data_IF_986154545039
#
_entry.id   IF_986154545039
#
_cell.length_a   1.000
_cell.length_b   1.000
_cell.length_c   1.000
_cell.angle_alpha   90.00
_cell.angle_beta   90.00
_cell.angle_gamma   90.00
#
_symmetry.space_group_name_H-M   'P 1'
#
loop_
_entity.id
_entity.type
_entity.pdbx_description
1 polymer ?
#
# COMPACT_ATOMS: atom_id res chain seq x y z
N UNK A 1 -58.34 15.60 26.79
CA UNK A 1 -58.12 15.56 25.30
C UNK A 1 -56.95 14.97 24.98
N UNK A 2 -57.01 13.44 24.65
CA UNK A 2 -55.81 12.37 24.87
C UNK A 2 -55.16 12.89 22.95
N UNK A 3 -53.95 13.49 23.23
CA UNK A 3 -53.28 13.74 21.65
C UNK A 3 -52.70 12.15 21.51
N UNK A 4 -53.21 12.14 20.35
CA UNK A 4 -52.77 10.54 19.69
C UNK A 4 -51.45 10.91 18.81
N UNK A 5 -50.56 10.46 19.19
CA UNK A 5 -49.00 10.52 19.17
C UNK A 5 -48.43 9.34 18.31
N UNK A 6 -48.91 8.75 17.10
CA UNK A 6 -48.69 7.84 16.59
C UNK A 6 -48.21 7.61 15.14
N UNK A 7 -48.28 8.82 14.27
CA UNK A 7 -48.29 8.99 13.05
C UNK A 7 -46.26 8.56 12.45
N UNK A 8 -45.65 8.90 13.51
CA UNK A 8 -44.48 8.94 13.09
C UNK A 8 -43.57 7.28 12.75
N UNK A 9 -44.02 6.04 13.12
CA UNK A 9 -43.76 4.82 12.84
C UNK A 9 -44.37 4.25 11.80
N UNK A 10 -45.27 4.66 11.46
CA UNK A 10 -45.38 4.07 10.12
C UNK A 10 -44.51 4.66 8.81
N UNK A 11 -44.18 5.68 8.98
CA UNK A 11 -43.39 6.01 7.67
C UNK A 11 -41.96 5.25 7.81
N UNK A 12 -41.15 5.15 9.07
CA UNK A 12 -40.14 4.09 8.97
C UNK A 12 -39.82 2.77 8.45
N UNK A 13 -41.15 2.12 9.00
CA UNK A 13 -41.51 0.83 7.86
C UNK A 13 -41.42 0.53 6.70
N UNK A 14 -42.24 1.68 6.08
CA UNK A 14 -42.24 1.70 4.50
C UNK A 14 -40.95 2.39 3.81
N UNK A 15 -39.88 3.17 4.61
CA UNK A 15 -38.52 3.12 3.99
C UNK A 15 -37.75 1.65 4.30
N UNK A 16 -37.93 0.96 5.14
CA UNK A 16 -37.22 -0.48 5.49
C UNK A 16 -37.59 -1.24 4.35
N UNK A 17 -39.23 -1.65 3.97
CA UNK A 17 -39.52 -2.06 2.82
C UNK A 17 -39.26 -1.76 1.70
N UNK A 18 -39.08 -0.45 1.40
CA UNK A 18 -38.32 0.24 0.06
C UNK A 18 -37.11 -0.45 -0.36
N UNK A 19 -36.17 -0.64 1.24
CA UNK A 19 -35.01 -0.70 0.94
C UNK A 19 -34.01 -2.61 0.60
N UNK A 20 -35.23 -2.91 1.50
CA UNK A 20 -35.53 -4.35 1.08
C UNK A 20 -35.80 -5.02 -0.22
N UNK A 21 -36.88 -4.01 -1.06
CA UNK A 21 -37.15 -4.53 -2.12
C UNK A 21 -35.63 -4.04 -3.16
N UNK A 22 -35.31 -3.08 -2.80
CA UNK A 22 -34.54 -2.65 -3.71
C UNK A 22 -33.12 -3.73 -3.71
N UNK A 23 -32.55 -3.89 -2.48
CA UNK A 23 -31.50 -4.90 -2.43
C UNK A 23 -31.79 -6.21 -3.18
N UNK A 24 -33.22 -6.45 -2.91
CA UNK A 24 -33.67 -8.09 -3.92
C UNK A 24 -33.41 -8.04 -5.15
N UNK A 25 -34.14 -6.80 -5.86
CA UNK A 25 -34.07 -6.35 -7.10
C UNK A 25 -32.39 -6.23 -7.88
N UNK A 26 -31.65 -5.68 -7.05
CA UNK A 26 -30.14 -5.83 -7.17
C UNK A 26 -29.11 -7.33 -7.36
N UNK A 27 -29.93 -8.03 -6.26
CA UNK A 27 -29.43 -9.42 -6.20
C UNK A 27 -30.40 -10.02 -7.67
N UNK A 28 -31.11 -9.88 -7.72
CA UNK A 28 -31.97 -10.43 -8.62
C UNK A 28 -31.34 -9.93 -10.43
N UNK A 29 -30.67 -9.06 -10.39
CA UNK A 29 -30.14 -8.43 -11.52
C UNK A 29 -28.86 -8.76 -11.84
N UNK A 30 -27.70 -9.25 -10.52
CA UNK A 30 -26.43 -9.60 -10.74
C UNK A 30 -26.47 -10.99 -10.74
N UNK A 31 -27.64 -11.78 -10.57
CA UNK A 31 -28.15 -13.01 -11.19
C UNK A 31 -27.77 -13.37 -12.46
N UNK A 32 -28.91 -12.25 -12.88
CA UNK A 32 -29.34 -12.92 -14.78
C UNK A 32 -27.76 -12.26 -15.37
N UNK A 33 -26.75 -11.45 -14.92
CA UNK A 33 -26.02 -10.81 -15.87
C UNK A 33 -24.72 -12.31 -15.64
N UNK A 34 -24.95 -12.85 -14.43
CA UNK A 34 -23.83 -13.67 -14.64
C UNK A 34 -24.30 -14.93 -15.12
N UNK A 35 -25.79 -15.68 -15.59
CA UNK A 35 -26.00 -16.34 -15.87
C UNK A 35 -25.94 -16.19 -17.34
N UNK A 36 -26.03 -14.74 -17.64
CA UNK A 36 -26.07 -14.32 -19.10
C UNK A 36 -24.40 -14.83 -19.41
N UNK A 37 -23.22 -14.28 -18.77
CA UNK A 37 -21.99 -14.37 -19.35
C UNK A 37 -22.17 -15.60 -19.38
N UNK A 38 -22.36 -16.39 -18.36
CA UNK A 38 -21.90 -18.13 -18.30
C UNK A 38 -22.59 -19.26 -19.54
N UNK A 39 -23.75 -18.42 -20.31
CA UNK A 39 -24.17 -18.53 -21.79
C UNK A 39 -23.74 -18.38 -22.52
N UNK A 40 -22.80 -17.23 -22.64
CA UNK A 40 -22.23 -16.46 -23.41
C UNK A 40 -20.59 -17.42 -23.45
N UNK A 41 -20.14 -17.70 -22.53
CA UNK A 41 -18.86 -18.63 -22.45
C UNK A 41 -19.07 -19.97 -23.02
N UNK A 42 -20.51 -20.79 -22.90
CA UNK A 42 -20.46 -21.74 -23.49
C UNK A 42 -20.87 -22.19 -24.99
N UNK A 43 -21.63 -21.04 -25.57
CA UNK A 43 -21.24 -20.55 -26.98
C UNK A 43 -20.26 -20.48 -27.44
N UNK A 44 -19.26 -20.08 -26.93
CA UNK A 44 -18.23 -19.67 -27.49
C UNK A 44 -16.78 -21.07 -27.28
N UNK A 45 -16.79 -21.25 -26.66
CA UNK A 45 -16.59 -22.70 -26.27
C UNK A 45 -16.78 -23.88 -27.07
N UNK A 46 -18.60 -24.02 -27.31
CA UNK A 46 -18.98 -24.83 -28.44
C UNK A 46 -18.66 -24.57 -30.12
N UNK A 47 -18.65 -23.02 -30.46
CA UNK A 47 -18.16 -22.75 -31.61
C UNK A 47 -16.62 -22.78 -31.80
N UNK A 48 -15.89 -22.98 -30.54
CA UNK A 48 -14.71 -23.59 -30.90
C UNK A 48 -14.66 -24.91 -31.15
N UNK A 49 -15.19 -25.63 -30.53
CA UNK A 49 -15.02 -27.14 -30.30
C UNK A 49 -15.13 -27.64 -32.01
N UNK A 50 -16.60 -26.87 -32.75
CA UNK A 50 -17.10 -26.98 -33.97
C UNK A 50 -16.16 -27.18 -34.93
N UNK A 51 -14.86 -25.93 -34.92
CA UNK A 51 -13.86 -25.36 -35.36
C UNK A 51 -12.71 -26.31 -35.34
N UNK A 52 -12.47 -27.19 -34.49
CA UNK A 52 -11.22 -27.88 -34.69
C UNK A 52 -10.92 -29.06 -35.11
N UNK A 53 -12.29 -29.57 -35.90
CA UNK A 53 -12.59 -31.15 -36.11
C UNK A 53 -12.15 -31.58 -37.46
N UNK A 54 -11.04 -30.64 -37.92
CA UNK A 54 -10.52 -31.18 -39.21
C UNK A 54 -9.13 -31.63 -39.00
N UNK A 55 -8.49 -32.00 -38.24
CA UNK A 55 -7.35 -32.91 -38.41
C UNK A 55 -7.23 -34.50 -38.99
N UNK A 56 -6.82 -34.27 -40.15
CA UNK A 56 -5.92 -35.40 -40.72
C UNK A 56 -5.08 -36.31 -40.11
N UNK A 57 -5.35 -37.44 -40.31
CA UNK A 57 -4.37 -38.38 -39.51
C UNK A 57 -3.39 -38.76 -40.34
N UNK A 58 -2.08 -38.38 -40.30
CA UNK A 58 -0.53 -38.44 -40.75
C UNK A 58 0.03 -38.40 -41.13
N UNK A 59 1.35 -38.39 -40.48
CA UNK A 59 2.70 -38.34 -40.37
C UNK A 59 3.22 -38.77 -39.42
N UNK A 60 4.23 -40.13 -39.66
CA UNK A 60 4.68 -40.45 -38.25
C UNK A 60 6.20 -39.68 -38.45
N UNK A 61 6.63 -39.42 -37.00
CA UNK A 61 8.09 -39.07 -36.60
C UNK A 61 9.02 -39.74 -37.15
N UNK A 62 9.70 -39.42 -38.53
CA UNK A 62 10.88 -40.09 -38.22
C UNK A 62 12.12 -39.81 -37.51
N UNK A 63 13.32 -40.73 -36.87
CA UNK A 63 14.54 -40.22 -36.28
C UNK A 63 15.13 -39.20 -36.33
N UNK A 64 16.37 -38.76 -35.89
CA UNK A 64 17.40 -39.88 -34.87
C UNK A 64 18.17 -38.93 -34.00
N UNK A 65 18.88 -40.11 -33.19
CA UNK A 65 19.86 -39.29 -31.49
C UNK A 65 20.68 -38.70 -32.37
N UNK A 66 22.11 -37.75 -31.40
CA UNK A 66 23.42 -37.98 -31.66
C UNK A 66 23.67 -37.41 -30.48
N UNK A 67 24.78 -38.37 -30.52
CA UNK A 67 25.16 -38.40 -28.40
C UNK A 67 26.65 -37.61 -28.23
N UNK A 68 27.18 -37.95 -27.30
CA UNK A 68 27.93 -36.71 -26.50
C UNK A 68 29.49 -36.94 -26.55
N UNK A 69 30.05 -35.10 -27.09
CA UNK A 69 31.20 -34.96 -26.72
C UNK A 69 31.76 -34.13 -25.60
N UNK A 70 32.73 -34.56 -24.85
CA UNK A 70 33.67 -34.60 -23.34
C UNK A 70 34.51 -33.67 -23.75
N UNK A 71 35.38 -33.16 -23.09
CA UNK A 71 36.69 -32.38 -22.89
C UNK A 71 36.18 -31.10 -23.13
N UNK A 72 37.04 -29.95 -22.27
CA UNK A 72 38.42 -29.98 -22.02
C UNK A 72 38.34 -28.97 -20.93
N UNK A 73 39.22 -29.09 -19.95
CA UNK A 73 39.69 -28.22 -18.80
C UNK A 73 40.36 -27.28 -19.48
N UNK A 74 39.98 -25.88 -18.83
CA UNK A 74 40.83 -24.87 -19.06
C UNK A 74 40.81 -23.62 -18.39
N UNK A 75 41.78 -23.14 -17.48
CA UNK A 75 42.40 -22.20 -16.07
C UNK A 75 42.38 -21.43 -17.09
N UNK A 76 41.55 -20.19 -16.35
CA UNK A 76 42.33 -18.62 -16.94
C UNK A 76 42.64 -17.97 -15.72
N UNK A 77 44.10 -17.93 -14.84
CA UNK A 77 44.42 -16.70 -14.18
C UNK A 77 44.63 -15.79 -15.28
N UNK A 78 44.39 -14.80 -15.24
CA UNK A 78 44.27 -13.07 -16.51
C UNK A 78 45.20 -12.46 -15.18
N UNK A 79 46.63 -12.31 -15.17
CA UNK A 79 47.11 -11.49 -14.30
C UNK A 79 46.85 -9.68 -14.70
N UNK A 80 46.95 -9.56 -13.20
CA UNK A 80 46.63 -8.02 -12.75
C UNK A 80 48.30 -7.12 -13.25
N UNK A 81 48.28 -6.31 -14.58
CA UNK A 81 49.76 -5.63 -15.01
C UNK A 81 48.74 -4.02 -14.44
N UNK A 82 49.84 -3.35 -13.99
CA UNK A 82 50.15 -1.99 -13.53
C UNK A 82 50.94 -1.49 -14.84
N UNK A 83 50.68 -0.76 -15.83
CA UNK A 83 51.53 0.53 -15.73
C UNK A 83 50.91 2.00 -16.49
N UNK A 84 51.92 3.12 -15.56
CA UNK A 84 51.50 4.53 -15.87
C UNK A 84 51.92 4.81 -16.94
N UNK A 85 51.69 6.58 -16.80
CA UNK A 85 52.23 7.73 -17.50
C UNK A 85 51.87 7.67 -19.20
N UNK A 86 51.72 8.84 -19.90
CA UNK A 86 51.27 10.08 -19.96
C UNK A 86 51.82 10.75 -21.59
N UNK A 87 50.49 11.32 -21.48
CA UNK A 87 50.97 12.57 -22.35
C UNK A 87 49.66 13.35 -23.07
N UNK A 88 49.20 14.39 -22.63
CA UNK A 88 49.14 15.38 -22.72
C UNK A 88 48.74 15.69 -24.39
N UNK A 89 47.41 16.00 -24.65
CA UNK A 89 47.15 17.29 -24.97
C UNK A 89 45.97 18.16 -24.85
N UNK A 90 45.79 19.63 -24.53
CA UNK A 90 45.09 20.22 -23.87
C UNK A 90 44.05 20.15 -24.88
N UNK A 91 42.76 20.52 -24.31
CA UNK A 91 41.57 21.57 -24.84
C UNK A 91 40.61 22.12 -23.72
N UNK A 92 40.64 23.62 -23.99
CA UNK A 92 40.36 23.88 -22.91
C UNK A 92 38.49 23.81 -23.03
N UNK A 93 37.64 23.41 -21.63
CA UNK A 93 36.50 24.21 -21.69
C UNK A 93 36.05 24.73 -20.52
N UNK A 94 35.43 25.79 -19.99
CA UNK A 94 35.29 26.54 -18.87
C UNK A 94 34.15 25.53 -17.81
N UNK A 95 34.65 26.09 -16.36
CA UNK A 95 34.18 26.08 -16.04
C UNK A 95 32.47 26.26 -15.67
N UNK A 96 31.71 25.25 -14.87
CA UNK A 96 30.46 25.46 -14.37
C UNK A 96 30.48 24.16 -12.99
N UNK A 97 31.57 24.69 -12.13
CA UNK A 97 30.96 23.67 -11.10
C UNK A 97 29.83 24.46 -10.47
N UNK A 98 28.75 23.67 -10.21
CA UNK A 98 27.30 24.25 -9.28
C UNK A 98 27.81 23.70 -7.81
N UNK A 99 28.34 24.03 -7.28
CA UNK A 99 28.34 23.79 -5.61
C UNK A 99 26.92 24.20 -4.89
N UNK A 100 26.27 23.14 -4.78
CA UNK A 100 25.06 23.59 -4.04
C UNK A 100 25.59 23.73 -2.61
N UNK A 101 25.66 24.84 -2.21
CA UNK A 101 26.16 25.07 -0.68
C UNK A 101 24.67 24.38 0.29
N UNK A 102 25.32 24.21 1.23
CA UNK A 102 24.31 23.46 2.84
C UNK A 102 23.94 25.12 3.25
N UNK A 103 22.93 25.69 2.64
CA UNK A 103 22.83 27.30 3.92
C UNK A 103 21.66 26.30 4.89
N UNK A 104 23.00 26.68 6.39
CA UNK A 104 22.53 27.15 7.58
C UNK A 104 20.92 27.82 7.68
N UNK A 105 20.07 27.23 7.93
CA UNK A 105 18.78 27.80 8.77
C UNK A 105 19.07 27.51 10.64
N UNK A 106 19.65 28.87 10.94
CA UNK A 106 20.04 29.01 12.35
C UNK A 106 19.19 30.66 12.17
N UNK A 107 18.21 30.11 13.26
CA UNK A 107 17.75 31.02 14.22
C UNK A 107 17.80 32.53 14.40
N UNK A 108 16.76 33.69 14.09
CA UNK A 108 16.55 34.74 14.86
C UNK A 108 15.52 34.57 15.78
N UNK A 109 15.71 35.10 16.72
CA UNK A 109 15.16 35.92 17.61
C UNK A 109 15.06 37.07 17.80
N UNK A 110 13.63 38.13 17.52
CA UNK A 110 13.48 39.43 18.14
C UNK A 110 12.62 40.39 17.53
N UNK A 111 11.68 39.79 17.85
CA UNK A 111 10.64 41.00 17.52
C UNK A 111 10.40 42.37 17.61
N UNK A 112 9.58 43.25 16.60
CA UNK A 112 8.92 43.84 17.62
C UNK A 112 7.47 44.44 16.99
N UNK A 113 6.74 45.42 17.44
CA UNK A 113 5.55 45.60 18.61
C UNK A 113 4.09 44.76 18.23
N UNK A 114 3.53 44.19 19.08
CA UNK A 114 2.17 44.09 19.18
C UNK A 114 1.58 45.86 19.15
N UNK A 115 0.54 46.05 17.77
CA UNK A 115 -0.64 47.32 18.04
C UNK A 115 -1.67 46.26 18.08
N UNK A 116 -2.15 46.84 19.00
CA UNK A 116 -3.75 47.01 19.18
C UNK A 116 -4.46 47.26 18.34
N UNK A 117 -5.11 46.45 18.30
CA UNK A 117 -6.52 46.77 16.87
C UNK A 117 -7.96 45.80 17.67
N UNK A 118 -8.21 46.32 17.99
CA UNK A 118 -9.41 45.60 19.15
C UNK A 118 -10.53 45.19 17.97
N UNK A 119 -10.72 43.68 17.81
CA UNK A 119 -11.97 43.23 17.65
C UNK A 119 -13.24 43.22 18.74
N UNK A 120 -13.72 43.92 19.06
CA UNK A 120 -15.13 44.16 20.06
C UNK A 120 -16.31 43.35 19.05
N UNK A 121 -15.77 41.86 18.61
CA UNK A 121 -16.88 40.63 18.75
C UNK A 121 -17.66 40.47 19.91
N UNK A 122 -19.00 40.88 19.82
CA UNK A 122 -19.78 40.52 21.16
C UNK A 122 -20.34 39.32 21.19
N UNK A 123 -19.76 38.78 22.63
CA UNK A 123 -20.09 37.80 23.15
C UNK A 123 -21.42 37.86 23.34
N UNK A 124 -22.10 36.52 22.45
CA UNK A 124 -23.48 36.70 23.00
C UNK A 124 -23.97 35.74 24.40
N UNK A 125 -24.02 36.51 25.20
CA UNK A 125 -24.26 36.21 26.89
C UNK A 125 -25.54 34.63 26.47
N UNK A 126 -24.94 33.63 26.00
CA UNK A 126 -26.74 32.56 26.26
C UNK A 126 -26.62 32.60 27.89
N UNK A 127 -27.78 33.03 27.55
CA UNK A 127 -28.68 33.01 29.28
C UNK A 127 -28.69 31.63 29.63
N UNK A 128 -28.95 31.58 30.86
CA UNK A 128 -28.55 30.47 31.32
C UNK A 128 -30.02 29.39 31.70
N UNK A 129 -30.79 29.15 30.97
CA UNK A 129 -31.91 28.56 30.36
C UNK A 129 -31.34 26.85 31.21
N UNK A 130 -31.57 26.48 32.30
CA UNK A 130 -31.34 25.03 32.72
C UNK A 130 -32.05 23.82 31.06
N UNK A 131 -30.29 23.17 31.05
CA UNK A 131 -31.41 21.77 30.33
C UNK A 131 -31.52 21.17 31.20
N UNK A 132 -32.94 20.53 31.43
CA UNK A 132 -33.21 19.82 31.71
C UNK A 132 -32.79 18.45 30.70
N UNK A 133 -32.08 17.63 31.67
CA UNK A 133 -31.32 16.11 31.59
C UNK A 133 -32.74 15.43 30.72
N UNK A 134 -32.15 15.50 29.33
CA UNK A 134 -32.58 14.68 28.54
C UNK A 134 -32.06 13.29 28.70
N UNK A 135 -33.00 12.17 29.34
CA UNK A 135 -32.33 10.87 29.41
C UNK A 135 -32.62 10.37 28.17
N UNK A 136 -31.35 10.49 27.12
CA UNK A 136 -31.08 9.88 26.06
C UNK A 136 -31.23 7.90 26.29
N UNK A 137 -32.68 7.33 26.34
CA UNK A 137 -33.10 6.30 26.08
C UNK A 137 -31.88 5.76 25.08
N UNK A 138 -31.18 5.19 25.33
CA UNK A 138 -29.90 4.73 24.82
C UNK A 138 -30.71 3.18 24.00
N UNK A 139 -30.93 3.61 22.39
CA UNK A 139 -31.58 2.58 22.03
C UNK A 139 -29.78 1.77 21.34
N UNK A 140 -30.47 0.31 22.20
CA UNK A 140 -29.39 -1.08 22.32
C UNK A 140 -28.78 -1.25 20.57
N UNK A 141 -28.54 -0.54 19.86
CA UNK A 141 -27.87 -0.97 18.82
C UNK A 141 -27.26 -2.20 19.11
N UNK A 142 -27.52 -3.22 18.63
CA UNK A 142 -27.19 -4.49 18.61
C UNK A 142 -25.32 -4.65 18.52
N UNK A 143 -24.96 -4.55 19.68
CA UNK A 143 -23.26 -4.75 19.21
C UNK A 143 -22.85 -5.99 18.72
N UNK A 144 -22.52 -5.53 17.80
CA UNK A 144 -21.92 -6.70 16.62
C UNK A 144 -20.67 -7.66 17.95
N UNK A 145 -21.17 -8.35 17.45
CA UNK A 145 -19.86 -9.44 18.68
C UNK A 145 -18.52 -8.67 18.09
N UNK A 146 -17.54 -8.21 18.81
CA UNK A 146 -16.53 -7.89 18.29
C UNK A 146 -15.50 -9.11 17.38
N UNK A 147 -15.79 -8.64 16.29
CA UNK A 147 -15.25 -9.71 15.18
C UNK A 147 -13.68 -10.01 15.91
N UNK A 148 -13.83 -11.30 16.32
CA UNK A 148 -12.31 -11.45 17.07
C UNK A 148 -10.98 -12.11 15.57
N UNK A 149 -10.68 -10.61 14.96
CA UNK A 149 -9.96 -10.29 14.23
C UNK A 149 -8.60 -10.17 15.30
N UNK A 150 -8.18 -10.43 15.99
CA UNK A 150 -7.41 -10.29 17.79
C UNK A 150 -6.46 -11.05 16.70
N UNK A 151 -5.43 -10.51 16.10
CA UNK A 151 -3.94 -10.78 15.74
C UNK A 151 -3.49 -11.15 16.87
N UNK A 152 -2.90 -12.55 16.66
CA UNK A 152 -1.89 -13.17 18.03
C UNK A 152 -0.97 -12.03 18.01
N UNK A 153 -0.51 -11.75 19.76
CA UNK A 153 0.13 -11.18 20.46
C UNK A 153 1.39 -11.12 19.67
N UNK A 154 1.74 -12.71 19.63
CA UNK A 154 3.59 -13.65 19.39
C UNK A 154 3.39 -13.10 17.81
N UNK A 155 2.79 -12.52 17.31
CA UNK A 155 2.76 -12.74 15.85
C UNK A 155 3.61 -11.02 15.23
N UNK A 156 3.06 -10.22 16.27
CA UNK A 156 3.30 -8.50 17.16
C UNK A 156 4.80 -8.37 17.96
N UNK A 157 5.04 -9.33 18.27
CA UNK A 157 6.26 -9.46 19.43
C UNK A 157 7.69 -9.36 18.53
N UNK A 158 9.05 -9.26 18.95
CA UNK A 158 10.16 -9.12 18.58
C UNK A 158 10.60 -8.11 17.55
N UNK A 159 9.94 -6.91 17.52
CA UNK A 159 10.11 -5.98 16.41
C UNK A 159 10.53 -4.34 17.59
N UNK A 160 11.79 -4.23 17.69
CA UNK A 160 12.57 -3.25 17.89
C UNK A 160 12.95 -1.82 17.14
N UNK A 161 12.24 -1.45 15.81
CA UNK A 161 12.38 -0.59 14.80
C UNK A 161 10.76 -0.30 14.64
N UNK A 162 10.37 -1.50 14.52
CA UNK A 162 8.62 -1.19 13.58
C UNK A 162 7.50 -1.31 15.26
N UNK A 163 7.02 -0.46 15.02
CA UNK A 163 5.56 -0.54 16.27
C UNK A 163 4.89 -1.59 15.18
N UNK A 164 4.71 -2.65 14.99
CA UNK A 164 4.14 -3.57 14.79
C UNK A 164 2.17 -3.67 14.93
N UNK A 165 2.04 -3.50 16.19
CA UNK A 165 0.61 -2.86 16.58
C UNK A 165 0.16 -1.71 16.01
N UNK A 166 1.15 -0.92 16.00
CA UNK A 166 0.30 0.40 15.51
C UNK A 166 0.29 0.17 13.53
N UNK A 167 1.28 -0.58 13.34
CA UNK A 167 0.96 -0.87 11.46
C UNK A 167 -0.62 -1.35 11.62
N UNK A 168 -0.52 -3.07 11.98
CA UNK A 168 -1.87 -3.66 12.11
C UNK A 168 -3.09 -2.96 12.61
N UNK A 169 -2.90 -1.98 13.34
CA UNK A 169 -3.88 -1.37 13.83
C UNK A 169 -4.47 -0.23 12.54
N UNK A 170 -3.80 0.70 12.22
CA UNK A 170 -3.93 1.21 11.10
C UNK A 170 -4.25 0.77 9.59
N UNK A 171 -3.85 -0.91 9.22
CA UNK A 171 -4.29 -1.08 8.30
C UNK A 171 -5.79 -2.20 8.44
N UNK A 172 -5.76 -2.73 9.93
CA UNK A 172 -7.20 -3.07 9.84
C UNK A 172 -8.35 -1.76 9.57
N UNK A 173 -8.27 -0.75 10.32
CA UNK A 173 -8.82 0.95 10.46
C UNK A 173 -8.95 1.21 8.63
N UNK A 174 -8.07 0.98 8.12
CA UNK A 174 -8.18 1.17 6.68
C UNK A 174 -8.58 0.25 5.89
N UNK A 175 -8.96 -1.12 5.96
CA UNK A 175 -9.64 -2.27 5.48
C UNK A 175 -11.15 -2.15 5.97
N UNK A 176 -11.34 -1.47 6.92
CA UNK A 176 -12.91 -0.82 7.20
C UNK A 176 -13.69 -0.04 6.46
N UNK A 177 -12.50 1.14 6.11
CA UNK A 177 -13.20 1.68 4.85
C UNK A 177 -12.86 1.65 3.17
N UNK A 178 -14.27 1.94 2.96
CA UNK A 178 -14.77 1.37 1.90
C UNK A 178 -13.52 1.67 0.81
N UNK A 179 -12.92 2.36 1.03
CA UNK A 179 -11.77 3.05 -0.20
C UNK A 179 -10.34 2.30 0.30
N UNK A 180 -10.53 1.61 -0.89
CA UNK A 180 -8.99 0.99 -0.87
C UNK A 180 -7.76 1.89 -0.94
N UNK A 181 -7.78 3.14 -1.54
CA UNK A 181 -6.59 3.75 -1.39
C UNK A 181 -6.24 4.15 0.61
N UNK A 182 -6.85 4.25 1.36
CA UNK A 182 -6.12 4.48 2.76
C UNK A 182 -5.14 3.56 2.91
N UNK A 183 -5.61 1.88 2.52
CA UNK A 183 -4.38 0.92 2.83
C UNK A 183 -3.66 1.02 1.77
N UNK A 184 -3.68 1.39 1.31
CA UNK A 184 -2.38 1.71 0.25
C UNK A 184 -1.64 3.36 0.71
N UNK A 185 -1.66 3.99 1.34
CA UNK A 185 -1.23 4.94 1.95
C UNK A 185 -0.76 4.83 2.98
N UNK A 186 -1.61 3.95 3.97
CA UNK A 186 -0.39 3.27 5.37
C UNK A 186 0.35 2.61 4.67
N UNK A 187 0.23 1.57 3.88
CA UNK A 187 1.40 0.59 3.50
C UNK A 187 2.75 1.66 2.68
N UNK A 188 2.14 2.77 2.12
CA UNK A 188 3.54 3.64 1.68
C UNK A 188 3.83 4.08 2.97
N UNK A 189 3.42 4.73 4.12
CA UNK A 189 3.98 5.52 5.28
C UNK A 189 4.76 4.45 5.72
N UNK A 190 4.58 3.25 5.95
CA UNK A 190 5.21 2.09 6.72
C UNK A 190 6.12 1.56 6.01
N UNK A 191 6.07 1.67 4.35
CA UNK A 191 7.22 1.11 3.59
C UNK A 191 8.60 2.44 3.41
N UNK A 192 8.02 3.78 3.26
CA UNK A 192 8.91 4.96 2.81
C UNK A 192 9.42 5.65 3.97
N UNK A 193 8.32 5.76 4.99
CA UNK A 193 8.51 7.00 6.12
C UNK A 193 8.22 6.18 7.35
N UNK A 194 8.63 4.79 7.59
CA UNK A 194 8.93 4.21 8.93
C UNK A 194 8.23 4.35 9.72
N UNK A 195 6.91 4.99 9.20
CA UNK A 195 5.73 4.93 10.37
C UNK A 195 5.89 6.05 11.15
N UNK A 196 7.18 6.46 11.54
CA UNK A 196 7.03 7.54 12.68
C UNK A 196 6.55 8.51 12.01
N UNK A 197 5.80 9.08 12.73
CA UNK A 197 5.55 11.20 12.53
C UNK A 197 5.38 11.09 11.15
N UNK A 198 5.14 10.43 10.21
CA UNK A 198 5.50 10.53 9.07
C UNK A 198 5.10 12.16 8.63
N UNK A 199 6.19 12.99 9.17
CA UNK A 199 6.08 14.73 8.03
C UNK A 199 4.66 14.74 7.20
N UNK A 200 3.57 16.04 7.71
CA UNK A 200 2.34 16.18 7.02
C UNK A 200 2.82 15.86 5.65
N UNK A 201 3.70 16.63 5.32
CA UNK A 201 4.82 15.98 4.00
C UNK A 201 4.65 14.78 3.29
N UNK A 202 4.86 13.66 4.13
CA UNK A 202 4.91 12.38 3.59
C UNK A 202 3.57 11.52 3.41
N UNK A 203 2.83 12.29 4.16
CA UNK A 203 1.22 11.70 4.98
C UNK A 203 0.71 11.88 3.43
N UNK A 204 0.95 13.11 3.10
CA UNK A 204 0.22 13.85 1.71
C UNK A 204 0.91 13.17 0.31
N UNK A 205 2.08 12.79 0.31
CA UNK A 205 2.72 12.29 -0.58
C UNK A 205 2.44 10.82 -0.57
N UNK A 206 1.79 10.04 0.11
CA UNK A 206 1.91 8.98 0.37
C UNK A 206 0.00 8.72 -0.10
N UNK A 207 -0.70 9.56 -0.09
CA UNK A 207 -1.71 9.58 -0.16
C UNK A 207 -1.86 9.68 -1.42
N UNK A 208 -1.31 10.70 -2.27
CA UNK A 208 -1.13 10.81 -3.34
C UNK A 208 -0.58 9.77 -4.65
N UNK A 209 0.08 9.00 -3.99
CA UNK A 209 0.74 8.32 -4.28
C UNK A 209 0.20 6.86 -4.45
N UNK A 210 -0.95 6.74 -3.32
CA UNK A 210 -1.65 5.54 -3.41
C UNK A 210 -2.62 5.70 -4.59
N UNK A 211 -3.35 6.60 -4.80
CA UNK A 211 -4.19 7.18 -5.90
C UNK A 211 -3.36 6.26 -7.57
N UNK A 212 -2.34 7.04 -7.45
CA UNK A 212 -1.52 6.22 -8.12
C UNK A 212 -0.97 5.16 -8.94
N UNK A 213 -0.92 4.43 -7.38
CA UNK A 213 -0.78 2.95 -7.91
C UNK A 213 -1.55 2.06 -8.71
N UNK A 214 -1.27 0.94 -9.58
CA UNK A 214 -1.53 -0.18 -9.44
C UNK A 214 -2.19 -1.06 -8.57
N UNK A 215 -3.29 -1.10 -7.95
CA UNK A 215 -3.48 -2.20 -6.90
C UNK A 215 -2.89 -3.79 -7.30
N UNK A 216 -3.41 -4.20 -8.19
CA UNK A 216 -3.31 -5.44 -8.85
C UNK A 216 -1.21 -5.47 -8.47
N UNK A 217 -0.47 -5.32 -9.19
CA UNK A 217 0.88 -5.20 -9.18
C UNK A 217 1.53 -5.19 -7.09
N UNK A 218 0.85 -3.82 -7.15
CA UNK A 218 1.63 -3.53 -5.07
C UNK A 218 0.84 -4.79 -4.66
N UNK A 219 -0.80 -5.23 -4.91
CA UNK A 219 -1.03 -6.43 -3.91
C UNK A 219 -0.15 -7.67 -4.31
N UNK A 220 0.09 -7.90 -5.46
CA UNK A 220 1.00 -9.04 -6.22
C UNK A 220 2.59 -9.32 -5.27
N UNK A 221 3.05 -7.79 -5.46
CA UNK A 221 4.71 -7.50 -4.63
C UNK A 221 4.24 -7.76 -3.62
N UNK A 222 3.26 -7.22 -2.47
CA UNK A 222 3.09 -7.57 -0.81
C UNK A 222 3.07 -8.82 -0.44
N UNK A 223 2.32 -9.96 -1.25
CA UNK A 223 2.08 -11.12 -1.24
C UNK A 223 3.11 -11.76 -1.48
N UNK A 224 4.16 -11.47 -2.05
CA UNK A 224 5.75 -11.86 -2.23
C UNK A 224 6.55 -11.39 -0.86
N UNK A 225 6.62 -10.36 -0.63
CA UNK A 225 7.41 -9.95 0.48
C UNK A 225 7.48 -11.17 1.49
N UNK A 226 8.78 -11.08 2.48
CA UNK A 226 9.11 -12.62 3.22
C UNK A 226 10.46 -11.20 4.15
N UNK A 227 10.48 -12.04 4.98
CA UNK A 227 12.27 -11.84 5.49
C UNK A 227 13.15 -12.05 5.32
N UNK A 228 12.89 -12.67 3.76
CA UNK A 228 14.52 -12.70 3.04
C UNK A 228 14.57 -11.81 1.61
N UNK A 229 13.70 -10.85 1.46
CA UNK A 229 13.72 -9.56 1.15
C UNK A 229 14.81 -8.49 1.73
N UNK A 230 15.93 -8.65 0.82
CA UNK A 230 16.66 -7.64 1.09
C UNK A 230 16.52 -6.46 0.81
N UNK A 231 16.83 -5.45 1.74
CA UNK A 231 16.88 -4.11 1.51
C UNK A 231 17.30 -3.28 0.98
N UNK A 232 16.27 -2.26 0.12
CA UNK A 232 17.22 -1.18 -1.34
C UNK A 232 18.71 -0.69 -1.04
N UNK A 233 19.09 -1.26 -1.58
CA UNK A 233 20.58 -1.21 -1.55
C UNK A 233 21.01 0.68 -1.62
N UNK A 234 20.14 1.27 -2.73
CA UNK A 234 20.81 2.90 -3.03
C UNK A 234 19.14 3.39 -3.09
N UNK A 235 19.39 4.61 -3.48
CA UNK A 235 18.12 5.24 -4.04
C UNK A 235 17.25 5.04 -5.33
N UNK A 236 18.29 4.60 -6.20
CA UNK A 236 17.92 4.39 -7.42
C UNK A 236 17.18 3.00 -7.55
N UNK A 237 17.37 1.72 -6.61
CA UNK A 237 17.23 0.54 -6.20
C UNK A 237 15.31 0.90 -6.02
N UNK A 238 15.61 2.00 -4.28
CA UNK A 238 14.25 2.17 -4.46
C UNK A 238 13.36 3.08 -5.23
N UNK A 239 14.14 3.75 -6.13
CA UNK A 239 12.93 4.50 -6.97
C UNK A 239 12.10 3.57 -7.92
N UNK A 240 12.94 2.73 -8.57
CA UNK A 240 12.58 1.95 -9.03
C UNK A 240 11.76 0.73 -9.05
N UNK A 241 11.68 0.29 -7.62
CA UNK A 241 10.82 -0.41 -6.61
C UNK A 241 9.69 0.29 -6.81
N UNK A 242 9.55 1.59 -6.34
CA UNK A 242 8.30 2.04 -6.08
C UNK A 242 7.76 3.24 -7.48
N UNK A 243 8.26 3.21 -8.64
CA UNK A 243 7.99 3.31 -9.84
C UNK A 243 7.48 2.08 -10.49
N UNK A 244 7.56 0.59 -9.91
CA UNK A 244 7.02 -0.51 -10.39
C UNK A 244 5.66 -0.76 -9.87
N UNK A 245 5.14 -0.35 -8.74
CA UNK A 245 4.72 0.20 -8.25
C UNK A 245 2.93 0.52 -8.88
N UNK A 246 2.98 1.72 -9.71
CA UNK A 246 2.74 2.41 -10.51
C UNK A 246 1.85 1.94 -11.62
N UNK A 247 2.65 0.75 -12.12
CA UNK A 247 2.12 0.24 -13.58
C UNK A 247 2.55 1.61 -14.14
N UNK A 248 1.80 1.61 -15.28
CA UNK A 248 1.71 2.73 -16.14
C UNK A 248 1.49 3.59 -15.67
N UNK A 249 0.97 4.43 -14.48
CA UNK A 249 0.97 5.58 -14.09
C UNK A 249 2.33 6.38 -13.53
N UNK A 250 2.21 7.93 -13.53
CA UNK A 250 3.69 8.40 -13.58
C UNK A 250 3.52 8.81 -11.93
N UNK A 251 4.32 8.03 -11.26
CA UNK A 251 4.66 8.57 -10.30
C UNK A 251 6.33 8.97 -9.45
N UNK A 252 7.00 9.87 -10.52
CA UNK A 252 8.38 9.62 -10.58
C UNK A 252 8.72 11.07 -9.93
N UNK A 253 8.21 11.54 -9.31
CA UNK A 253 8.14 13.08 -8.75
C UNK A 253 7.61 12.65 -6.66
N UNK A 254 6.96 11.56 -6.81
CA UNK A 254 6.54 10.90 -5.40
C UNK A 254 7.46 10.12 -4.86
N UNK A 255 7.56 9.13 -5.98
CA UNK A 255 8.73 8.02 -5.50
C UNK A 255 10.50 8.78 -5.19
N UNK A 256 10.94 9.69 -5.88
CA UNK A 256 12.11 10.36 -5.93
C UNK A 256 11.93 11.20 -4.70
N UNK A 257 10.67 11.79 -4.18
CA UNK A 257 10.75 11.92 -2.61
C UNK A 257 10.65 11.33 -1.68
N UNK A 258 10.04 9.80 -1.45
CA UNK A 258 9.86 9.09 -1.17
C UNK A 258 10.92 8.67 -0.40
N UNK A 259 12.05 8.29 -1.81
CA UNK A 259 13.12 7.33 -1.26
C UNK A 259 14.49 8.25 -0.82
N UNK A 260 14.12 9.54 -0.94
CA UNK A 260 14.83 10.30 -0.33
C UNK A 260 14.72 10.51 1.40
N UNK A 261 13.55 10.57 1.55
CA UNK A 261 13.00 10.71 3.06
C UNK A 261 13.56 8.97 3.52
N UNK A 262 13.12 8.10 3.10
CA UNK A 262 13.21 6.67 3.07
C UNK A 262 14.60 6.83 3.92
N UNK A 263 16.04 6.85 2.84
CA UNK A 263 17.49 7.06 3.10
C UNK A 263 18.06 7.85 4.23
N UNK A 264 17.16 8.94 4.52
CA UNK A 264 17.42 9.73 5.41
C UNK A 264 17.59 9.48 7.09
N UNK A 265 16.55 7.59 7.43
CA UNK A 265 16.57 7.53 8.41
C UNK A 265 17.91 6.50 8.45
N UNK A 266 18.74 6.53 9.68
CA UNK A 266 19.99 5.92 10.08
C UNK A 266 19.62 4.70 10.53
N UNK A 267 18.21 4.05 11.22
CA UNK A 267 18.14 2.81 11.30
C UNK A 267 17.05 1.66 9.53
N UNK A 268 17.12 2.79 8.78
CA UNK A 268 16.32 2.21 7.80
C UNK A 268 16.47 0.76 7.40
N UNK A 269 17.62 0.06 7.12
CA UNK A 269 18.13 -1.19 6.87
C UNK A 269 17.41 -2.55 7.91
N UNK A 270 17.67 -1.95 9.53
CA UNK A 270 16.93 -2.61 10.38
C UNK A 270 15.40 -2.75 10.41
N UNK A 271 14.63 -1.43 10.37
CA UNK A 271 13.49 -1.19 9.69
C UNK A 271 13.01 -2.27 8.83
N UNK A 272 13.73 -2.27 7.78
CA UNK A 272 12.87 -2.51 6.39
C UNK A 272 13.16 -3.97 6.72
N UNK A 273 14.34 -5.04 7.39
CA UNK A 273 14.19 -6.13 7.90
C UNK A 273 13.06 -6.72 8.49
N UNK A 274 12.77 -5.62 9.49
CA UNK A 274 11.01 -6.05 10.65
C UNK A 274 9.99 -5.26 9.85
N UNK A 275 10.18 -4.88 9.00
CA UNK A 275 8.96 -4.51 8.19
C UNK A 275 8.77 -5.67 7.10
N UNK A 276 9.50 -6.46 6.58
CA UNK A 276 9.69 -7.64 5.93
C UNK A 276 9.11 -8.74 6.32
N UNK A 277 9.76 -8.90 7.54
CA UNK A 277 9.56 -9.97 8.41
C UNK A 277 8.26 -10.26 9.04
N UNK A 278 7.51 -9.28 9.61
CA UNK A 278 6.19 -8.73 9.80
C UNK A 278 5.18 -8.97 8.68
N UNK A 279 5.36 -8.50 7.36
CA UNK A 279 4.39 -8.96 6.60
C UNK A 279 4.70 -10.35 6.02
N UNK A 280 5.85 -10.64 5.95
CA UNK A 280 6.21 -12.42 5.74
C UNK A 280 5.58 -13.13 6.59
N UNK A 281 5.16 -12.62 8.02
CA UNK A 281 4.46 -13.08 9.27
C UNK A 281 3.12 -13.44 8.46
N UNK A 282 2.51 -12.65 8.14
CA UNK A 282 0.77 -12.47 7.53
C UNK A 282 1.13 -13.06 6.33
N UNK A 283 2.18 -13.30 4.96
CA UNK A 283 1.88 -14.29 4.36
C UNK A 283 2.06 -15.64 4.58
N UNK A 284 2.54 -15.84 5.28
CA UNK A 284 3.39 -17.08 5.73
C UNK A 284 2.23 -17.67 6.57
N UNK A 285 1.06 -18.00 6.34
CA UNK A 285 -0.18 -18.71 7.36
C UNK A 285 0.19 -20.07 7.50
N UNK A 286 1.62 -20.56 8.10
CA UNK A 286 1.78 -21.79 8.09
C UNK A 286 2.74 -22.05 8.95
N UNK A 287 3.41 -20.80 9.61
CA UNK A 287 4.87 -21.13 10.84
C UNK A 287 4.48 -20.33 12.04
N UNK A 288 4.75 -21.04 13.32
CA UNK A 288 4.07 -20.63 14.06
C UNK A 288 5.33 -19.60 14.80
N UNK A 289 5.59 -18.36 15.63
CA UNK A 289 6.81 -18.20 16.42
C UNK A 289 7.75 -18.45 17.03
N UNK A 290 8.71 -19.65 16.53
CA UNK A 290 9.49 -20.55 17.56
C UNK A 290 10.29 -21.34 16.92
N UNK A 291 9.68 -21.97 15.47
CA UNK A 291 10.52 -22.47 14.39
C UNK A 291 11.55 -22.11 14.29
N UNK A 292 13.13 -22.81 14.65
CA UNK A 292 14.03 -22.12 14.61
C UNK A 292 14.45 -22.01 12.91
N UNK A 293 15.04 -20.60 12.29
CA UNK A 293 15.68 -20.29 11.21
C UNK A 293 16.63 -21.55 10.94
N UNK A 294 16.39 -22.24 10.03
CA UNK A 294 17.04 -23.13 9.65
C UNK A 294 18.19 -22.28 8.48
N UNK A 295 19.45 -21.73 9.28
CA UNK A 295 20.30 -21.49 7.96
C UNK A 295 21.12 -22.14 7.44
#
# INVERSE_FOLDING_TARGET
MIVNKFPVQKQKMNLIFAIIGLVIAIAGLIVAICVCQMRKRARSAAMAAAAGGGGMPGQPPMGTPIAPDSHALGQQSIDMHDNPSLLISSRRSSSLRRSIHSDHFAESVLGPPLDEVGDTRRVAQADGRGFSKLEVEESGGERRPPVDTAIPKERLGGFKYLKATAFVTSMQQASNDKTSTMKYAYLCRYAYCHGVSATAKCNEVCHTLAEKYDRPIVTARVKKLNGSKVPAADHEACRKECRNDCGKNDCKRECDYLCAMHFDNNNRKKYEDEFNELIGRFNGIGSPPGSPVKG
#
